data_IF_424902408586
#
_entry.id   IF_424902408586
#
_cell.length_a   1.000
_cell.length_b   1.000
_cell.length_c   1.000
_cell.angle_alpha   90.00
_cell.angle_beta   90.00
_cell.angle_gamma   90.00
#
_symmetry.space_group_name_H-M   'P 1'
#
loop_
_entity.id
_entity.type
_entity.pdbx_description
1 polymer ?
#
# COMPACT_ATOMS: atom_id res chain seq x y z
N UNK A 1 2.20 -42.95 13.29
CA UNK A 1 2.94 -41.63 12.96
C UNK A 1 1.58 -40.59 12.51
N UNK A 2 0.45 -40.76 13.27
CA UNK A 2 -0.64 -39.45 12.54
C UNK A 2 0.18 -38.55 12.52
N UNK A 3 0.18 -38.01 11.15
CA UNK A 3 0.36 -36.32 10.45
C UNK A 3 -0.83 -36.00 10.90
N UNK A 4 -1.11 -35.28 12.19
CA UNK A 4 -1.91 -34.10 12.50
C UNK A 4 -1.69 -33.24 11.61
N UNK A 5 -2.35 -33.02 10.39
CA UNK A 5 -2.65 -31.77 9.75
C UNK A 5 -3.01 -30.40 10.82
N UNK A 6 -2.17 -30.17 10.54
CA UNK A 6 -2.29 -28.63 11.74
C UNK A 6 -3.02 -28.09 10.75
N UNK A 7 -4.70 -27.36 10.69
CA UNK A 7 -5.40 -27.14 10.17
C UNK A 7 -5.04 -25.35 10.35
N UNK A 8 -4.41 -24.87 11.22
CA UNK A 8 -4.32 -24.00 11.74
C UNK A 8 -2.99 -23.23 10.20
N UNK A 9 -2.03 -23.69 10.37
CA UNK A 9 -1.26 -23.84 9.32
C UNK A 9 -1.44 -23.94 7.89
N UNK A 10 -2.62 -24.49 7.44
CA UNK A 10 -3.07 -24.25 6.27
C UNK A 10 -3.93 -23.08 5.81
N UNK A 11 -4.92 -22.66 7.25
CA UNK A 11 -5.42 -21.51 6.61
C UNK A 11 -4.58 -20.57 6.76
N UNK A 12 -3.61 -20.56 7.73
CA UNK A 12 -2.73 -19.17 7.11
C UNK A 12 -1.48 -19.29 5.99
N UNK A 13 -1.15 -20.51 5.70
CA UNK A 13 -1.04 -20.50 3.99
C UNK A 13 -1.84 -20.12 2.92
N UNK A 14 -2.82 -20.33 3.21
CA UNK A 14 -3.99 -20.13 2.16
C UNK A 14 -3.77 -18.79 2.14
N UNK A 15 -4.52 -17.97 3.38
CA UNK A 15 -4.51 -16.74 3.61
C UNK A 15 -3.08 -15.81 3.15
N UNK A 16 -1.93 -16.11 3.29
CA UNK A 16 -0.83 -15.21 2.88
C UNK A 16 -0.38 -15.61 1.28
N UNK A 17 -0.81 -16.46 0.85
CA UNK A 17 -1.02 -16.91 -0.72
C UNK A 17 -2.20 -15.66 -1.57
N UNK A 18 -2.68 -15.16 -0.78
CA UNK A 18 -3.56 -14.40 -1.57
C UNK A 18 -2.84 -13.25 -1.28
N UNK A 19 -1.78 -12.25 -0.61
CA UNK A 19 -1.05 -11.20 -1.07
C UNK A 19 0.27 -11.50 -2.06
N UNK A 20 0.59 -13.30 -2.91
CA UNK A 20 1.96 -13.01 -3.36
C UNK A 20 1.36 -12.61 -4.54
N UNK A 21 0.59 -11.69 -5.32
CA UNK A 21 0.13 -11.61 -6.55
C UNK A 21 0.83 -10.06 -6.58
N UNK A 22 1.35 -9.53 -5.74
CA UNK A 22 2.12 -8.29 -6.23
C UNK A 22 1.28 -7.14 -6.49
N UNK A 23 -0.29 -6.93 -6.27
CA UNK A 23 -0.85 -6.24 -6.66
C UNK A 23 -1.35 -4.89 -5.67
N UNK A 24 -0.79 -5.13 -4.36
CA UNK A 24 -0.85 -4.33 -3.08
C UNK A 24 0.83 -3.21 -3.58
N UNK A 25 1.55 -3.65 -3.66
CA UNK A 25 3.04 -3.60 -4.08
C UNK A 25 2.96 -2.31 -5.52
N UNK A 26 1.41 -2.52 -6.17
CA UNK A 26 0.77 -1.83 -7.69
C UNK A 26 0.01 -0.67 -7.10
N UNK A 27 -1.04 -0.99 -5.86
CA UNK A 27 -1.57 -0.11 -5.88
C UNK A 27 -0.65 0.90 -4.52
N UNK A 28 0.26 0.38 -4.15
CA UNK A 28 0.58 1.83 -3.33
C UNK A 28 1.95 2.58 -4.16
N UNK A 29 2.50 1.95 -5.04
CA UNK A 29 3.16 2.65 -5.66
C UNK A 29 2.65 3.64 -6.85
N UNK A 30 1.42 3.19 -7.26
CA UNK A 30 0.56 3.99 -7.71
C UNK A 30 -0.19 5.58 -7.30
N UNK A 31 -0.39 4.98 -6.20
CA UNK A 31 -0.41 6.34 -5.04
C UNK A 31 0.49 7.34 -4.51
N UNK A 32 2.07 6.48 -4.32
CA UNK A 32 2.84 7.08 -4.28
C UNK A 32 3.41 8.16 -5.59
N UNK A 33 3.09 7.40 -6.51
CA UNK A 33 3.45 7.91 -7.51
C UNK A 33 2.41 9.32 -7.99
N UNK A 34 1.80 8.90 -7.90
CA UNK A 34 0.33 10.28 -7.56
C UNK A 34 0.99 10.97 -7.15
N UNK A 35 1.17 11.12 -5.52
CA UNK A 35 1.53 12.22 -4.91
C UNK A 35 2.94 13.11 -5.22
N UNK A 36 3.98 12.28 -6.20
CA UNK A 36 4.93 13.22 -6.40
C UNK A 36 4.17 14.06 -7.86
N UNK A 37 3.55 13.15 -8.40
CA UNK A 37 2.76 13.79 -10.21
C UNK A 37 1.82 15.04 -9.35
N UNK A 38 1.09 14.77 -8.28
CA UNK A 38 0.38 16.24 -7.98
C UNK A 38 1.06 17.19 -6.97
N UNK A 39 2.30 17.26 -6.47
CA UNK A 39 3.46 18.29 -6.21
C UNK A 39 3.66 18.89 -7.50
N UNK A 40 4.27 17.89 -8.75
CA UNK A 40 4.44 18.59 -9.75
C UNK A 40 3.55 19.85 -9.95
N UNK A 41 2.29 19.08 -10.63
CA UNK A 41 1.37 20.34 -11.24
C UNK A 41 0.58 21.56 -10.48
N UNK A 42 0.64 21.05 -9.21
CA UNK A 42 0.32 22.30 -8.25
C UNK A 42 1.07 23.47 -8.71
N UNK A 43 2.27 23.30 -9.00
CA UNK A 43 3.16 24.12 -9.37
C UNK A 43 2.78 25.30 -10.71
N UNK A 44 2.05 24.37 -11.76
CA UNK A 44 1.28 24.88 -12.50
C UNK A 44 -0.01 25.44 -12.85
N UNK A 45 -0.22 24.72 -11.77
CA UNK A 45 -1.49 24.85 -11.76
C UNK A 45 -2.57 25.21 -10.17
N UNK A 46 -4.16 26.29 -10.29
CA UNK A 46 -4.14 26.12 -9.14
C UNK A 46 -4.26 24.92 -8.31
N UNK A 47 -4.63 25.37 -6.73
CA UNK A 47 -4.64 24.02 -5.30
C UNK A 47 -5.85 23.58 -5.36
N UNK A 48 -6.96 23.64 -6.54
CA UNK A 48 -8.32 22.82 -6.45
C UNK A 48 -7.70 21.88 -7.58
N UNK A 49 -6.74 21.49 -8.13
CA UNK A 49 -5.96 20.72 -8.96
C UNK A 49 -5.57 19.49 -8.10
N UNK A 50 -4.97 19.81 -6.65
CA UNK A 50 -4.90 19.05 -5.99
C UNK A 50 -5.49 17.98 -5.29
N UNK A 51 -6.63 18.01 -5.19
CA UNK A 51 -7.88 17.08 -4.41
C UNK A 51 -8.14 16.26 -5.62
N UNK A 52 -8.49 16.94 -6.98
CA UNK A 52 -8.67 15.74 -8.03
C UNK A 52 -7.99 14.71 -8.49
N UNK A 53 -6.75 15.23 -8.60
CA UNK A 53 -5.75 14.40 -8.39
C UNK A 53 -5.30 13.19 -7.89
N UNK A 54 -5.45 13.74 -6.76
CA UNK A 54 -5.31 12.88 -5.59
C UNK A 54 -6.24 11.64 -5.24
N UNK A 55 -7.25 12.24 -5.55
CA UNK A 55 -9.01 10.91 -5.81
C UNK A 55 -8.48 10.30 -6.91
N UNK A 56 -7.87 11.18 -8.46
CA UNK A 56 -7.85 10.05 -9.49
C UNK A 56 -6.60 8.99 -9.23
N UNK A 57 -5.67 9.01 -8.77
CA UNK A 57 -4.85 8.02 -8.46
C UNK A 57 -5.21 7.11 -7.24
N UNK A 58 -5.99 7.65 -6.20
CA UNK A 58 -6.54 6.67 -5.57
C UNK A 58 -7.51 5.97 -6.14
N UNK A 59 -8.29 5.87 -7.18
CA UNK A 59 -9.16 5.40 -7.99
C UNK A 59 -8.43 4.34 -8.65
N UNK A 60 -7.47 4.71 -9.20
CA UNK A 60 -6.61 4.04 -10.19
C UNK A 60 -6.38 3.20 -9.59
N UNK A 61 -5.38 3.36 -8.51
CA UNK A 61 -4.77 2.45 -7.42
C UNK A 61 -5.99 1.32 -6.86
N UNK A 62 -6.61 1.79 -6.20
CA UNK A 62 -8.04 0.96 -5.83
C UNK A 62 -8.71 -0.22 -7.19
N UNK A 63 -8.95 0.76 -8.21
CA UNK A 63 -9.95 -0.31 -9.31
C UNK A 63 -7.82 -1.01 -9.76
N UNK A 64 -6.76 -0.98 -10.08
CA UNK A 64 -6.08 -1.43 -10.06
C UNK A 64 -5.71 -3.17 -8.64
N UNK A 65 -6.08 -2.79 -7.77
CA UNK A 65 -6.15 -3.74 -6.61
C UNK A 65 -7.17 -4.55 -7.28
N UNK A 66 -8.72 -3.76 -6.95
CA UNK A 66 -9.72 -4.92 -6.82
C UNK A 66 -9.88 -5.83 -8.21
N UNK A 67 -9.57 -5.02 -9.44
CA UNK A 67 -9.77 -5.82 -11.17
C UNK A 67 -8.88 -6.78 -10.78
N UNK A 68 -7.83 -6.65 -10.38
CA UNK A 68 -6.65 -7.37 -10.32
C UNK A 68 -7.03 -8.46 -9.30
N UNK A 69 -7.47 -8.17 -8.38
CA UNK A 69 -7.88 -9.38 -7.48
C UNK A 69 -9.19 -10.18 -8.19
N UNK A 70 -9.92 -9.42 -8.87
CA UNK A 70 -10.93 -10.23 -9.53
C UNK A 70 -11.24 -10.93 -10.76
N UNK A 71 -9.91 -10.40 -11.32
CA UNK A 71 -9.66 -11.45 -12.75
C UNK A 71 -8.39 -12.18 -12.62
N UNK A 72 -7.78 -11.49 -11.86
CA UNK A 72 -6.13 -12.36 -11.80
C UNK A 72 -6.53 -13.26 -10.89
N UNK A 73 -6.21 -12.67 -9.58
CA UNK A 73 -6.36 -13.62 -8.43
C UNK A 73 -7.33 -14.68 -8.07
N UNK A 74 -8.60 -14.37 -7.70
CA UNK A 74 -8.85 -15.33 -7.40
C UNK A 74 -9.72 -16.49 -8.64
N UNK A 75 -9.91 -16.09 -9.83
CA UNK A 75 -10.02 -17.09 -10.86
C UNK A 75 -8.58 -18.30 -10.46
N UNK A 76 -7.86 -17.78 -10.18
CA UNK A 76 -6.21 -18.79 -9.97
C UNK A 76 -6.21 -19.51 -8.72
N UNK A 77 -6.40 -19.05 -7.70
CA UNK A 77 -6.22 -19.55 -6.07
C UNK A 77 -8.05 -19.90 -5.51
N UNK A 78 -9.17 -19.25 -6.63
CA UNK A 78 -10.58 -19.86 -6.01
C UNK A 78 -10.45 -18.81 -4.33
N UNK A 79 -11.98 -18.74 -3.77
CA UNK A 79 -12.03 -18.07 -2.62
C UNK A 79 -11.99 -18.61 -1.61
N UNK A 80 -11.35 -18.57 -0.57
CA UNK A 80 -11.47 -19.53 1.34
C UNK A 80 -11.83 -18.51 1.85
N UNK A 81 -13.16 -19.70 2.42
CA UNK A 81 -13.92 -19.07 3.84
C UNK A 81 -13.03 -18.80 4.90
N UNK A 82 -12.59 -18.26 5.52
CA UNK A 82 -11.79 -17.76 6.88
C UNK A 82 -12.72 -18.27 7.93
N UNK A 83 -12.59 -18.79 8.95
CA UNK A 83 -12.61 -19.33 10.29
C UNK A 83 -13.00 -17.91 11.22
N UNK A 84 -13.82 -18.24 12.23
CA UNK A 84 -14.31 -17.23 12.75
C UNK A 84 -13.37 -16.18 13.60
N UNK A 85 -11.97 -16.86 13.92
CA UNK A 85 -10.84 -16.50 14.92
C UNK A 85 -10.41 -14.94 13.66
N UNK A 86 -10.47 -15.51 12.37
CA UNK A 86 -9.62 -14.89 11.40
C UNK A 86 -10.53 -13.62 10.61
N UNK A 87 -11.86 -13.72 10.87
CA UNK A 87 -12.52 -12.55 10.70
C UNK A 87 -12.79 -11.54 11.80
N UNK A 88 -12.43 -11.94 12.85
CA UNK A 88 -12.15 -11.12 13.90
C UNK A 88 -10.84 -9.92 14.11
N UNK A 89 -10.50 -10.92 13.43
CA UNK A 89 -8.42 -10.60 13.50
C UNK A 89 -8.30 -9.53 12.24
N UNK A 90 -9.58 -9.99 11.28
CA UNK A 90 -9.75 -8.53 10.09
C UNK A 90 -10.43 -7.37 10.66
N UNK A 91 -11.34 -7.75 11.29
CA UNK A 91 -12.70 -6.24 12.05
C UNK A 91 -11.45 -5.87 12.88
N UNK A 92 -10.24 -6.31 13.58
CA UNK A 92 -9.54 -5.80 14.42
C UNK A 92 -8.39 -4.76 13.67
N UNK A 93 -8.23 -5.43 12.47
CA UNK A 93 -7.34 -4.77 11.62
C UNK A 93 -8.15 -3.11 10.91
N UNK A 94 -9.45 -3.75 10.60
CA UNK A 94 -9.95 -2.55 10.04
C UNK A 94 -10.32 -1.44 11.20
N UNK A 95 -10.70 -1.98 11.96
CA UNK A 95 -10.79 -0.85 13.29
C UNK A 95 -9.33 -0.08 13.58
N UNK A 96 -8.30 -0.93 13.59
CA UNK A 96 -6.83 0.15 13.35
C UNK A 96 -6.72 1.12 12.50
N UNK A 97 -6.53 0.07 11.33
CA UNK A 97 -6.62 1.24 10.24
C UNK A 97 -7.97 2.45 10.24
N UNK A 98 -9.11 2.56 10.39
CA UNK A 98 -9.40 3.29 10.43
C UNK A 98 -9.40 4.46 11.79
N UNK A 99 -8.57 4.33 13.06
CA UNK A 99 -8.62 4.73 13.71
C UNK A 99 -7.09 5.60 12.94
N UNK A 100 -6.41 5.27 12.33
CA UNK A 100 -5.12 5.81 11.62
C UNK A 100 -5.56 6.57 10.36
N UNK A 101 -6.91 6.12 10.00
CA UNK A 101 -7.17 7.25 8.95
C UNK A 101 -7.48 8.70 9.45
N UNK A 102 -8.30 8.35 10.52
CA UNK A 102 -8.80 9.77 11.55
C UNK A 102 -7.96 10.35 11.97
N UNK A 103 -7.07 9.48 12.36
CA UNK A 103 -5.89 10.29 13.45
C UNK A 103 -4.79 11.43 12.28
N UNK A 104 -4.69 10.67 11.37
CA UNK A 104 -3.95 11.40 9.89
C UNK A 104 -5.25 12.24 9.32
N UNK A 105 -6.09 12.41 9.41
CA UNK A 105 -7.30 13.50 9.16
C UNK A 105 -7.19 14.41 9.88
N UNK A 106 -7.45 14.09 11.47
CA UNK A 106 -7.52 15.29 12.14
C UNK A 106 -5.96 16.30 12.17
N UNK A 107 -4.86 15.42 12.31
CA UNK A 107 -3.85 16.14 11.81
C UNK A 107 -3.59 16.94 10.97
N UNK A 108 -4.07 16.45 9.46
CA UNK A 108 -4.46 17.65 8.34
C UNK A 108 -4.96 18.69 8.82
N UNK A 109 -6.40 18.68 9.17
CA UNK A 109 -7.35 19.51 9.53
C UNK A 109 -6.55 19.95 10.51
N UNK A 110 -5.80 20.40 11.65
CA UNK A 110 -4.97 21.19 12.82
C UNK A 110 -4.14 21.34 11.79
N UNK A 111 -3.07 20.83 11.20
CA UNK A 111 -2.32 21.67 10.42
C UNK A 111 -2.22 22.55 9.58
N UNK A 112 -3.55 22.44 8.95
CA UNK A 112 -4.30 23.43 7.62
C UNK A 112 -4.59 24.67 8.60
N UNK A 113 -5.25 24.50 9.48
CA UNK A 113 -5.82 25.78 10.67
C UNK A 113 -4.86 26.34 11.27
N UNK A 114 -3.65 26.34 11.35
CA UNK A 114 -2.64 26.50 12.02
C UNK A 114 -2.54 26.25 13.69
N UNK A 115 -3.67 25.42 13.61
CA UNK A 115 -3.43 24.94 15.41
C UNK A 115 -2.74 24.27 16.26
N UNK A 116 -1.61 23.77 14.99
CA UNK A 116 -0.53 22.72 15.80
C UNK A 116 0.84 24.02 15.23
N UNK A 117 1.21 24.40 16.10
CA UNK A 117 2.51 24.86 16.34
C UNK A 117 3.78 24.02 15.21
N UNK A 118 3.93 24.73 13.93
CA UNK A 118 4.85 24.24 13.14
C UNK A 118 5.97 23.90 13.25
N UNK A 119 6.68 24.83 14.44
CA UNK A 119 7.85 24.56 15.03
C UNK A 119 8.37 23.39 15.22
N UNK A 120 7.65 22.17 16.09
CA UNK A 120 8.18 20.57 16.27
C UNK A 120 8.15 19.99 14.63
N UNK A 121 7.92 20.52 13.65
CA UNK A 121 8.36 20.12 12.05
C UNK A 121 9.27 19.86 11.19
N UNK A 122 9.83 21.54 11.89
CA UNK A 122 10.72 21.96 11.06
C UNK A 122 12.37 21.40 10.71
N UNK A 123 12.64 21.24 9.39
CA UNK A 123 13.98 20.54 8.95
C UNK A 123 13.95 18.93 9.07
N UNK A 124 14.82 18.04 8.14
CA UNK A 124 14.83 16.93 8.29
C UNK A 124 14.28 16.02 9.29
N UNK A 125 14.91 16.41 9.96
CA UNK A 125 14.58 15.08 11.60
C UNK A 125 12.96 15.46 12.14
N UNK A 126 12.35 16.14 12.28
CA UNK A 126 11.01 16.70 11.98
C UNK A 126 10.21 15.40 10.72
N UNK A 127 10.22 16.32 9.48
CA UNK A 127 10.16 15.06 8.43
C UNK A 127 10.12 13.88 8.58
N UNK A 128 11.31 12.82 9.16
CA UNK A 128 11.86 11.57 9.96
C UNK A 128 10.55 10.87 10.85
N UNK A 129 10.77 11.81 11.67
CA UNK A 129 9.77 11.58 13.00
C UNK A 129 8.65 11.18 12.40
N UNK A 130 8.04 12.15 11.30
CA UNK A 130 6.93 12.27 10.52
C UNK A 130 6.36 11.44 9.99
N UNK A 131 7.21 10.59 9.02
CA UNK A 131 7.15 9.55 8.08
C UNK A 131 7.15 8.44 8.68
N UNK A 132 8.07 7.87 9.72
CA UNK A 132 8.68 7.12 10.79
C UNK A 132 6.75 6.70 11.18
N UNK A 133 5.92 8.10 12.26
CA UNK A 133 5.07 7.66 12.87
C UNK A 133 3.77 7.80 11.71
N UNK A 134 3.36 8.03 11.01
CA UNK A 134 2.48 8.34 10.18
C UNK A 134 2.18 7.36 9.04
N UNK A 135 3.53 6.64 8.38
CA UNK A 135 3.75 5.96 7.19
C UNK A 135 4.17 4.47 7.69
N UNK A 136 5.42 5.00 8.23
CA UNK A 136 6.07 3.45 8.15
C UNK A 136 5.72 2.56 9.25
N UNK A 137 5.48 3.32 10.23
CA UNK A 137 4.64 2.64 11.84
C UNK A 137 3.36 1.79 11.60
N UNK A 138 1.92 2.48 11.21
CA UNK A 138 0.57 2.23 11.05
C UNK A 138 0.92 0.61 9.66
N UNK A 139 2.12 1.10 8.65
CA UNK A 139 1.92 -0.30 7.66
C UNK A 139 2.71 -1.07 8.18
N UNK A 140 3.50 -0.86 8.97
CA UNK A 140 4.08 -2.16 9.86
C UNK A 140 3.34 -3.03 10.95
N UNK A 141 2.47 -2.48 11.34
CA UNK A 141 0.86 -2.81 12.41
C UNK A 141 0.15 -3.89 11.65
N UNK A 142 0.19 -3.50 10.64
CA UNK A 142 -0.71 -3.95 9.58
C UNK A 142 -0.27 -4.92 8.78
N UNK A 143 1.31 -5.19 8.49
CA UNK A 143 1.92 -6.19 7.86
C UNK A 143 2.27 -6.94 9.50
N UNK A 144 2.68 -6.92 10.40
CA UNK A 144 2.21 -7.67 11.22
C UNK A 144 1.30 -8.35 12.01
N UNK A 145 -0.02 -7.88 11.38
CA UNK A 145 -1.59 -8.91 11.85
C UNK A 145 -1.55 -9.30 10.66
N UNK A 146 -1.00 -9.14 9.42
CA UNK A 146 -0.98 -10.03 8.23
C UNK A 146 -0.96 -10.79 7.73
N UNK A 147 0.73 -10.73 8.76
CA UNK A 147 2.20 -11.89 8.79
C UNK A 147 2.13 -11.72 7.17
N UNK A 148 2.41 -10.35 6.47
CA UNK A 148 2.77 -9.84 5.09
C UNK A 148 4.49 -9.53 5.49
N UNK A 149 5.32 -10.12 5.25
CA UNK A 149 6.71 -9.88 5.65
C UNK A 149 6.98 -9.23 4.24
N UNK A 150 6.73 -8.78 3.23
CA UNK A 150 6.99 -8.28 2.18
C UNK A 150 6.32 -6.45 2.74
N UNK A 151 5.36 -6.44 2.81
CA UNK A 151 4.88 -4.77 3.65
C UNK A 151 5.31 -4.35 4.33
N UNK A 152 6.34 -4.80 5.28
CA UNK A 152 6.96 -3.61 5.90
C UNK A 152 7.91 -3.57 4.95
N UNK A 153 8.93 -4.27 4.06
CA UNK A 153 9.45 -3.56 3.32
C UNK A 153 9.03 -2.27 2.23
N UNK A 154 7.52 -2.50 1.97
CA UNK A 154 7.02 -1.63 1.38
C UNK A 154 6.68 -0.45 2.47
N UNK A 155 6.37 -0.49 3.26
CA UNK A 155 6.50 0.48 4.78
C UNK A 155 7.49 1.72 4.56
N UNK A 156 9.13 1.10 4.48
CA UNK A 156 10.22 1.32 5.21
C UNK A 156 10.15 2.33 3.36
N UNK A 157 9.74 1.27 2.01
CA UNK A 157 9.78 2.54 0.83
C UNK A 157 9.03 3.83 1.09
N UNK A 158 7.62 3.60 1.22
CA UNK A 158 6.97 4.51 1.31
C UNK A 158 7.23 5.91 2.39
N UNK A 159 7.97 5.72 3.45
CA UNK A 159 8.25 6.46 4.62
C UNK A 159 9.58 7.07 3.79
N UNK A 160 10.28 6.51 2.95
CA UNK A 160 11.16 7.14 2.35
C UNK A 160 11.17 8.04 1.59
N UNK A 161 10.43 8.39 1.26
CA UNK A 161 9.80 9.28 -0.09
C UNK A 161 9.60 10.82 0.42
N UNK A 162 9.51 10.81 2.03
CA UNK A 162 9.04 12.26 1.83
C UNK A 162 10.30 13.37 2.48
N UNK A 163 11.50 11.93 3.55
CA UNK A 163 12.62 12.44 3.82
C UNK A 163 13.64 12.54 2.76
N UNK A 164 13.22 12.13 1.37
CA UNK A 164 14.19 11.81 0.72
C UNK A 164 13.73 13.10 -0.46
N UNK A 165 12.47 13.80 -0.78
CA UNK A 165 11.98 15.04 -1.05
C UNK A 165 12.74 16.09 -0.26
N UNK A 166 13.03 16.27 0.88
CA UNK A 166 13.68 17.03 1.59
C UNK A 166 15.49 17.53 1.71
N UNK A 167 15.57 16.35 1.39
CA UNK A 167 17.44 16.23 0.95
C UNK A 167 17.25 16.77 -0.26
N UNK A 168 16.77 16.46 -1.37
CA UNK A 168 16.88 16.55 -2.78
C UNK A 168 16.66 17.89 -2.79
N UNK A 169 16.20 18.80 -1.75
CA UNK A 169 15.68 19.98 -1.89
C UNK A 169 17.08 21.18 -2.19
N UNK A 170 18.40 20.55 -1.82
CA UNK A 170 19.53 21.71 -1.54
C UNK A 170 20.08 21.10 -3.09
N UNK A 171 19.88 19.82 -4.01
CA UNK A 171 20.54 19.57 -5.29
C UNK A 171 19.44 19.96 -6.39
N UNK A 172 18.27 20.00 -6.39
CA UNK A 172 17.14 19.87 -7.19
C UNK A 172 16.14 20.63 -7.25
N UNK A 173 15.25 21.62 -7.50
CA UNK A 173 14.18 22.67 -7.93
C UNK A 173 13.18 22.22 -8.12
N UNK A 174 12.05 22.32 -7.66
CA UNK A 174 10.75 22.00 -8.20
C UNK A 174 10.42 22.59 -9.60
N UNK A 175 9.98 21.42 -10.62
CA UNK A 175 9.12 19.92 -9.78
C UNK A 175 9.75 19.06 -9.47
N UNK A 176 10.84 19.07 -10.31
CA UNK A 176 11.74 17.78 -10.84
C UNK A 176 11.68 17.07 -9.46
N UNK A 177 12.12 17.60 -8.49
CA UNK A 177 12.36 17.28 -6.81
C UNK A 177 11.46 15.99 -7.00
N UNK A 178 10.55 16.39 -6.67
CA UNK A 178 9.44 16.06 -6.17
C UNK A 178 8.67 14.46 -7.04
N UNK A 179 8.98 14.32 -8.63
CA UNK A 179 9.36 14.01 -9.44
C UNK A 179 10.22 12.10 -8.95
N UNK A 180 11.25 12.82 -9.26
CA UNK A 180 12.19 12.22 -8.53
C UNK A 180 12.26 11.07 -7.46
N UNK A 181 12.18 11.77 -5.99
CA UNK A 181 11.38 11.08 -4.63
C UNK A 181 10.65 10.30 -4.57
N UNK A 182 9.38 10.85 -5.63
CA UNK A 182 8.27 9.97 -5.23
C UNK A 182 8.46 8.88 -6.76
N UNK A 183 8.68 9.10 -7.69
CA UNK A 183 8.38 7.93 -8.85
C UNK A 183 9.73 7.13 -8.11
N UNK A 184 10.83 7.75 -8.07
CA UNK A 184 11.77 6.64 -7.85
C UNK A 184 11.08 5.42 -6.77
N UNK A 185 10.81 6.12 -5.43
CA UNK A 185 10.02 4.82 -4.77
C UNK A 185 8.67 4.30 -5.08
N UNK A 186 8.13 5.19 -5.77
CA UNK A 186 6.97 4.28 -6.77
C UNK A 186 6.94 3.80 -7.17
N UNK A 187 7.36 3.80 -8.45
CA UNK A 187 8.32 3.66 -9.45
C UNK A 187 8.77 1.82 -9.07
N UNK A 188 9.63 1.95 -7.78
CA UNK A 188 10.21 1.28 -7.14
C UNK A 188 9.39 -0.39 -7.06
N UNK A 189 8.10 0.30 -6.44
CA UNK A 189 7.07 -0.36 -5.96
C UNK A 189 6.10 -1.41 -7.22
N UNK A 190 5.93 -0.31 -8.13
CA UNK A 190 4.85 -0.68 -9.34
C UNK A 190 6.13 -1.54 -10.12
N UNK A 191 7.65 -1.70 -10.33
CA UNK A 191 8.00 -2.62 -10.76
C UNK A 191 7.95 -3.80 -9.84
N UNK A 192 8.57 -3.77 -8.89
CA UNK A 192 8.53 -5.08 -7.87
C UNK A 192 7.15 -5.53 -7.74
N UNK A 193 5.96 -4.69 -7.83
CA UNK A 193 4.65 -5.91 -8.02
C UNK A 193 4.18 -6.19 -8.99
N UNK A 194 4.76 -5.46 -9.97
CA UNK A 194 4.58 -6.18 -11.33
C UNK A 194 5.53 -7.77 -11.80
N UNK A 195 6.40 -7.40 -11.73
CA UNK A 195 7.61 -8.77 -11.03
C UNK A 195 6.37 -9.82 -10.33
N UNK A 196 6.61 -9.82 -9.31
CA UNK A 196 5.44 -10.62 -8.60
C UNK A 196 4.05 -11.17 -9.29
N UNK A 197 3.91 -9.88 -9.60
CA UNK A 197 2.59 -10.42 -10.20
C UNK A 197 2.44 -11.35 -11.84
N UNK A 198 3.30 -11.28 -12.44
CA UNK A 198 4.10 -11.92 -12.83
C UNK A 198 4.86 -13.17 -13.08
N UNK A 199 5.13 -13.33 -11.77
CA UNK A 199 5.54 -14.79 -11.28
C UNK A 199 4.54 -15.46 -11.01
N UNK A 200 3.58 -14.59 -9.54
CA UNK A 200 2.06 -15.16 -9.73
C UNK A 200 1.48 -16.18 -10.80
N UNK A 201 1.12 -14.86 -11.99
CA UNK A 201 0.72 -15.99 -13.24
C UNK A 201 1.16 -17.15 -13.67
N UNK A 202 2.44 -17.35 -13.76
CA UNK A 202 3.22 -18.30 -13.90
C UNK A 202 3.30 -19.30 -12.98
N UNK A 203 3.31 -19.16 -11.62
CA UNK A 203 3.22 -20.11 -10.70
C UNK A 203 1.61 -20.25 -10.58
N UNK A 204 0.57 -20.16 -11.05
CA UNK A 204 -0.76 -20.55 -10.42
C UNK A 204 -1.51 -20.01 -11.87
N UNK A 205 -1.07 -21.19 -12.89
CA UNK A 205 -2.16 -21.18 -14.22
C UNK A 205 -3.65 -21.39 -13.74
N UNK A 206 -4.37 -21.04 -14.60
CA UNK A 206 -5.83 -20.96 -14.72
C UNK A 206 -5.74 -22.40 -14.99
N UNK A 207 -6.80 -23.35 -14.34
CA UNK A 207 -7.66 -24.30 -14.16
C UNK A 207 -7.69 -24.75 -15.51
N UNK A 208 -7.71 -26.19 -16.08
CA UNK A 208 -7.96 -26.20 -17.57
C UNK A 208 -9.31 -26.45 -17.27
N UNK A 209 -10.24 -26.29 -18.22
CA UNK A 209 -11.96 -26.12 -18.42
C UNK A 209 -12.41 -27.56 -17.66
N UNK A 210 -11.73 -28.97 -18.20
CA UNK A 210 -12.19 -30.23 -17.72
C UNK A 210 -11.89 -30.18 -16.46
N UNK A 211 -11.55 -29.28 -15.80
CA UNK A 211 -10.69 -29.37 -14.41
C UNK A 211 -12.50 -29.07 -13.08
N UNK A 212 -12.74 -27.71 -14.15
CA UNK A 212 -13.89 -27.08 -13.51
C UNK A 212 -15.28 -27.15 -13.48
N UNK A 213 -15.33 -28.25 -14.48
CA UNK A 213 -16.46 -28.76 -14.86
C UNK A 213 -16.81 -30.12 -14.03
N UNK A 214 -15.94 -30.70 -13.49
CA UNK A 214 -15.81 -32.09 -12.97
C UNK A 214 -16.72 -31.71 -11.57
N UNK A 215 -17.86 -32.93 -11.37
CA UNK A 215 -18.93 -31.96 -9.76
C UNK A 215 -18.33 -32.25 -9.19
N UNK A 216 -17.79 -31.59 -7.98
CA UNK A 216 -17.95 -31.34 -6.72
C UNK A 216 -19.06 -32.20 -6.06
#
# INVERSE_FOLDING_TARGET
>A
MSNEIDLKQIERRAFTSTFQDGLVEMDIGIMIMGGGFNMTITNFFDSSWFALLFIVYGIVGFMTFFLGKKYITNPRLGVAKFGPKRTAAHKKLLMITLLFVIATTILVILTANNLLQQSLFVGIGGIIIISLLIVTLPISIIAYHLNFTRLYAIAVLCGLAWPFDEVLRSFTGSPFRALISYGLFGGSLLIMGLIYLLRFIRKYPLPSKEIADAPQ
#
